data_IF_790187874840
#
_entry.id   IF_790187874840
#
_cell.length_a   1.000
_cell.length_b   1.000
_cell.length_c   1.000
_cell.angle_alpha   90.00
_cell.angle_beta   90.00
_cell.angle_gamma   90.00
#
_symmetry.space_group_name_H-M   'P 1'
#
loop_
_entity.id
_entity.type
_entity.pdbx_description
1 polymer ?
#
# COMPACT_ATOMS: atom_id res chain seq x y z
N UNK A 1 -12.39 -5.75 -16.70
CA UNK A 1 -12.73 -4.52 -16.13
C UNK A 1 -13.51 -3.57 -16.35
N UNK A 2 -12.94 -2.82 -17.85
CA UNK A 2 -13.28 -1.91 -18.44
C UNK A 2 -13.81 -2.51 -19.40
N UNK A 3 -13.62 -3.58 -20.33
CA UNK A 3 -14.88 -4.41 -20.84
C UNK A 3 -16.24 -4.66 -19.89
N UNK A 4 -16.43 -4.84 -18.96
CA UNK A 4 -17.61 -4.98 -17.76
C UNK A 4 -17.64 -3.43 -17.29
N UNK A 5 -17.15 -2.12 -18.27
CA UNK A 5 -17.69 -1.23 -17.79
C UNK A 5 -16.90 -0.36 -16.46
N UNK A 6 -16.06 -1.57 -15.88
CA UNK A 6 -15.68 -0.84 -14.46
C UNK A 6 -14.72 0.45 -14.23
N UNK A 7 -15.15 1.46 -13.59
CA UNK A 7 -13.84 1.91 -13.46
C UNK A 7 -12.86 1.62 -12.73
N UNK A 8 -10.91 1.66 -12.94
CA UNK A 8 -10.23 1.39 -12.41
C UNK A 8 -9.25 2.49 -11.77
N UNK A 9 -9.06 2.30 -10.41
CA UNK A 9 -8.37 2.87 -9.70
C UNK A 9 -6.88 2.26 -9.15
N UNK A 10 -5.63 3.08 -9.07
CA UNK A 10 -4.57 2.96 -8.58
C UNK A 10 -4.22 3.63 -7.71
N UNK A 11 -4.20 2.62 -6.39
CA UNK A 11 -3.55 3.69 -5.07
C UNK A 11 -2.22 2.72 -4.52
N UNK A 12 -1.13 3.55 -4.90
CA UNK A 12 -0.21 3.48 -3.67
C UNK A 12 -0.22 3.80 -2.26
N UNK A 13 -0.44 2.70 -1.50
CA UNK A 13 0.02 2.76 0.22
C UNK A 13 1.56 2.77 0.49
N UNK A 14 1.67 3.26 1.24
CA UNK A 14 3.75 3.34 1.78
C UNK A 14 3.41 3.91 3.06
N UNK A 15 4.60 3.03 3.52
CA UNK A 15 4.69 3.33 5.06
C UNK A 15 6.40 2.66 5.35
N UNK A 16 7.25 3.44 5.87
CA UNK A 16 8.36 2.52 6.28
C UNK A 16 8.36 1.33 7.21
N UNK A 17 9.27 0.50 6.36
CA UNK A 17 9.19 -0.77 6.62
C UNK A 17 9.25 -1.16 8.58
N UNK A 18 10.15 -0.28 9.12
CA UNK A 18 10.26 -0.20 10.47
C UNK A 18 8.77 0.45 11.14
N UNK A 19 8.09 1.17 10.54
CA UNK A 19 6.91 1.39 11.08
C UNK A 19 6.10 0.47 10.78
N UNK A 20 6.21 -0.15 9.48
CA UNK A 20 4.45 -1.25 9.45
C UNK A 20 4.86 -2.74 10.26
N UNK A 21 6.01 -2.83 10.21
CA UNK A 21 6.33 -4.08 11.41
C UNK A 21 5.88 -3.57 12.67
N UNK A 22 6.12 -2.18 13.72
CA UNK A 22 5.53 -1.97 14.85
C UNK A 22 4.14 -1.87 14.29
N UNK A 23 3.45 -1.61 13.35
CA UNK A 23 2.00 -1.51 13.77
C UNK A 23 1.54 -2.88 13.45
N UNK A 24 2.14 -3.92 12.92
CA UNK A 24 1.88 -4.96 12.54
C UNK A 24 2.18 -6.22 13.62
N UNK A 25 3.16 -5.51 14.84
CA UNK A 25 3.59 -6.23 15.89
C UNK A 25 2.06 -5.83 17.05
N UNK A 26 1.66 -4.51 17.25
CA UNK A 26 0.71 -3.82 18.27
C UNK A 26 -0.67 -4.12 17.73
N UNK A 27 -0.48 -4.92 16.29
CA UNK A 27 -2.18 -5.21 15.66
C UNK A 27 -2.14 -6.49 16.17
N UNK A 28 -1.17 -7.38 16.18
CA UNK A 28 -1.04 -8.79 16.80
C UNK A 28 -1.31 -8.85 18.20
N UNK A 29 -0.66 -8.03 18.97
CA UNK A 29 -0.86 -7.44 20.20
C UNK A 29 -2.51 -7.60 20.74
N UNK A 30 -3.23 -6.70 20.31
CA UNK A 30 -4.40 -5.87 20.63
C UNK A 30 -5.54 -7.14 19.88
N UNK A 31 -5.55 -7.64 18.91
CA UNK A 31 -6.54 -8.50 17.90
C UNK A 31 -6.15 -10.05 17.70
N UNK A 32 -4.87 -10.06 17.89
CA UNK A 32 -4.33 -11.76 17.68
C UNK A 32 -4.09 -12.28 16.20
N UNK A 33 -4.47 -11.01 15.64
CA UNK A 33 -3.97 -11.08 13.80
C UNK A 33 -2.82 -10.96 13.63
N UNK A 34 -2.11 -12.00 13.11
CA UNK A 34 -0.62 -12.27 12.79
C UNK A 34 -0.17 -11.68 11.43
N UNK A 35 1.01 -11.21 11.44
CA UNK A 35 1.57 -10.72 9.86
C UNK A 35 2.88 -11.16 10.04
N UNK A 36 3.55 -12.63 9.02
CA UNK A 36 4.96 -12.54 9.23
C UNK A 36 5.60 -11.77 9.22
N UNK A 37 6.34 -10.87 10.00
CA UNK A 37 7.86 -9.82 9.99
C UNK A 37 7.98 -10.55 8.14
N UNK A 38 8.94 -11.24 8.26
CA UNK A 38 9.66 -11.74 6.84
C UNK A 38 9.07 -11.22 5.99
N UNK A 39 7.80 -11.38 5.70
CA UNK A 39 6.81 -10.89 4.45
C UNK A 39 6.54 -9.23 4.49
N UNK A 40 6.73 -8.51 5.48
CA UNK A 40 6.64 -7.34 5.34
C UNK A 40 8.31 -6.82 5.55
N UNK A 41 9.72 -7.25 5.33
CA UNK A 41 10.83 -6.90 4.96
C UNK A 41 11.05 -7.76 4.30
N UNK A 42 10.81 -8.82 3.69
CA UNK A 42 11.38 -8.90 1.97
C UNK A 42 10.64 -8.92 1.01
N UNK A 43 9.07 -9.53 0.92
CA UNK A 43 8.50 -9.14 0.13
C UNK A 43 7.80 -7.72 -0.15
N UNK A 44 7.29 -7.03 1.01
CA UNK A 44 6.75 -5.85 0.85
C UNK A 44 7.57 -4.34 1.07
N UNK A 45 8.65 -4.55 1.32
CA UNK A 45 9.94 -3.57 1.25
C UNK A 45 10.09 -3.48 0.14
N UNK A 46 10.15 -4.46 -0.98
CA UNK A 46 10.63 -5.22 -2.24
C UNK A 46 10.22 -3.86 -3.23
N UNK A 47 10.37 -2.62 -3.16
CA UNK A 47 9.90 -1.85 -4.32
C UNK A 47 8.07 -1.54 -5.35
N UNK A 48 7.27 -1.72 -3.86
CA UNK A 48 5.80 -0.75 -4.46
C UNK A 48 5.62 -0.03 -5.46
N UNK A 49 6.47 0.97 -4.83
CA UNK A 49 6.79 2.16 -5.41
C UNK A 49 6.96 2.15 -7.32
N UNK A 50 8.64 1.20 -7.00
CA UNK A 50 8.69 1.40 -8.57
C UNK A 50 7.97 0.46 -9.35
N UNK A 51 6.92 -0.36 -8.75
CA UNK A 51 5.80 -1.04 -9.52
C UNK A 51 4.92 -0.42 -10.25
N UNK A 52 4.79 0.83 -9.10
CA UNK A 52 3.45 1.38 -9.17
C UNK A 52 3.80 2.74 -10.18
N UNK A 53 4.87 3.00 -9.96
CA UNK A 53 5.39 4.02 -11.50
C UNK A 53 5.87 3.42 -12.70
N UNK A 54 5.89 2.33 -12.53
CA UNK A 54 6.25 1.54 -14.04
C UNK A 54 4.86 1.60 -14.39
N UNK A 55 3.74 0.92 -13.98
CA UNK A 55 2.13 0.54 -14.16
C UNK A 55 1.78 2.18 -14.56
N UNK A 56 1.96 2.83 -13.97
CA UNK A 56 1.29 3.96 -14.52
C UNK A 56 2.23 4.81 -15.93
N UNK A 57 3.28 4.24 -16.21
CA UNK A 57 4.22 4.72 -17.13
C UNK A 57 3.84 4.19 -18.38
N UNK A 58 3.63 2.56 -18.20
CA UNK A 58 3.47 1.56 -19.42
C UNK A 58 1.83 1.37 -19.60
N UNK A 59 1.08 1.53 -18.49
CA UNK A 59 -0.84 1.09 -18.61
C UNK A 59 -1.27 2.08 -17.82
N UNK A 60 -1.26 2.91 -18.65
CA UNK A 60 -2.12 4.47 -18.06
C UNK A 60 -3.36 4.24 -19.01
N UNK A 61 -3.32 3.84 -20.00
CA UNK A 61 -5.08 3.82 -20.77
C UNK A 61 -5.83 2.98 -20.51
N UNK A 62 -5.53 1.80 -19.61
CA UNK A 62 -6.39 1.16 -18.76
C UNK A 62 -7.14 1.80 -17.08
N UNK A 63 -6.44 2.60 -16.52
CA UNK A 63 -6.46 3.57 -15.38
C UNK A 63 -7.45 4.74 -15.82
N UNK A 64 -8.47 4.69 -14.63
CA UNK A 64 -9.21 5.85 -14.68
C UNK A 64 -8.78 6.85 -13.82
N UNK A 65 -8.04 6.57 -12.40
CA UNK A 65 -7.09 7.51 -11.86
C UNK A 65 -5.42 6.85 -11.21
N UNK A 66 -4.99 7.65 -10.98
CA UNK A 66 -4.00 6.68 -9.97
C UNK A 66 -3.74 8.41 -8.66
N UNK A 67 -2.73 7.72 -7.52
CA UNK A 67 -2.58 8.48 -6.45
C UNK A 67 -1.66 7.66 -5.84
N UNK A 68 -0.60 8.10 -4.76
CA UNK A 68 0.29 8.15 -3.78
C UNK A 68 -0.52 8.20 -2.47
N UNK A 69 -0.72 7.92 -1.27
CA UNK A 69 -1.16 8.11 -0.27
C UNK A 69 -0.23 7.64 0.98
N UNK A 70 0.52 8.61 1.38
CA UNK A 70 0.72 8.60 3.11
C UNK A 70 0.16 7.97 3.88
N UNK A 71 0.38 6.89 4.55
CA UNK A 71 -0.15 6.10 5.80
C UNK A 71 0.88 6.79 7.15
N UNK A 72 1.58 7.15 6.95
CA UNK A 72 2.69 7.72 7.79
C UNK A 72 1.95 8.49 9.03
N UNK A 73 1.03 8.49 9.62
CA UNK A 73 -0.06 8.75 10.77
C UNK A 73 -0.27 8.59 11.85
N UNK A 74 -0.51 9.27 13.02
CA UNK A 74 -0.94 8.42 14.05
C UNK A 74 -2.06 8.19 13.99
N UNK A 75 -2.39 6.57 15.20
CA UNK A 75 -3.16 5.89 15.02
C UNK A 75 -4.81 6.71 15.27
N UNK A 76 -5.85 6.86 14.82
CA UNK A 76 -7.11 8.02 14.66
C UNK A 76 -6.41 9.33 13.46
N UNK A 77 -5.75 9.01 13.07
CA UNK A 77 -5.42 10.33 12.37
C UNK A 77 -5.15 10.27 10.65
N UNK A 78 -6.15 11.33 10.09
CA UNK A 78 -6.39 11.07 8.38
C UNK A 78 -5.03 11.42 8.12
N UNK A 79 -5.35 10.39 6.79
CA UNK A 79 -3.62 9.69 6.00
C UNK A 79 -3.68 11.31 5.19
N UNK A 80 -2.75 11.69 4.38
CA UNK A 80 -2.06 12.52 4.23
C UNK A 80 -1.62 12.38 2.70
N UNK A 81 -2.36 12.93 1.91
CA UNK A 81 -2.38 13.05 0.37
C UNK A 81 -1.29 13.72 0.16
#
# INVERSE_FOLDING_TARGET
>A
MKKANYFVHLTLIELDRVKATKRALKRFHISKRYVPLGLIFDTYANNPTTTFYKIITHNNTILDSFGSVSTDVKEGENQKE
#
